data_IF_342437342540
#
_entry.id   IF_342437342540
#
_cell.length_a   1.000
_cell.length_b   1.000
_cell.length_c   1.000
_cell.angle_alpha   90.00
_cell.angle_beta   90.00
_cell.angle_gamma   90.00
#
_symmetry.space_group_name_H-M   'P 1'
#
loop_
_entity.id
_entity.type
_entity.pdbx_description
1 polymer ?
#
# COMPACT_ATOMS: atom_id res chain seq x y z
N UNK A 1 26.74 1.95 -14.08
CA UNK A 1 25.27 0.95 -14.20
C UNK A 1 25.52 0.07 -15.14
N UNK A 2 25.13 -1.45 -15.05
CA UNK A 2 25.36 -2.02 -16.32
C UNK A 2 23.95 -2.46 -16.38
N UNK A 3 23.25 -3.01 -17.91
CA UNK A 3 22.02 -3.04 -18.58
C UNK A 3 21.61 -3.98 -17.19
N UNK A 4 22.03 -4.78 -16.58
CA UNK A 4 21.31 -6.01 -15.70
C UNK A 4 20.81 -5.32 -14.17
N UNK A 5 21.13 -4.44 -13.71
CA UNK A 5 21.22 -4.21 -12.80
C UNK A 5 19.88 -2.97 -12.99
N UNK A 6 19.91 -2.42 -14.09
CA UNK A 6 18.91 -1.28 -14.54
C UNK A 6 17.59 -1.95 -14.27
N UNK A 7 17.65 -3.12 -15.04
CA UNK A 7 16.31 -4.23 -15.21
C UNK A 7 16.16 -4.50 -14.18
N UNK A 8 16.76 -5.11 -13.05
CA UNK A 8 16.78 -5.57 -11.73
C UNK A 8 15.47 -4.81 -11.02
N UNK A 9 16.27 -3.68 -11.06
CA UNK A 9 15.67 -2.43 -10.21
C UNK A 9 14.13 -2.25 -10.75
N UNK A 10 14.12 -1.67 -12.29
CA UNK A 10 12.51 -1.89 -12.84
C UNK A 10 12.33 -2.82 -12.55
N UNK A 11 12.57 -4.02 -12.97
CA UNK A 11 11.63 -5.64 -12.43
C UNK A 11 11.22 -5.50 -11.43
N UNK A 12 12.23 -5.21 -9.97
CA UNK A 12 11.43 -4.70 -8.34
C UNK A 12 10.91 -3.89 -8.34
N UNK A 13 10.75 -2.56 -8.71
CA UNK A 13 9.42 -1.75 -8.78
C UNK A 13 8.69 -2.05 -9.50
N UNK A 14 8.36 -2.79 -10.64
CA UNK A 14 7.33 -3.77 -11.41
C UNK A 14 6.69 -4.19 -10.36
N UNK A 15 7.33 -5.00 -9.61
CA UNK A 15 6.99 -5.98 -8.42
C UNK A 15 6.26 -5.15 -7.24
N UNK A 16 6.68 -4.32 -6.78
CA UNK A 16 6.45 -3.18 -6.01
C UNK A 16 5.39 -2.93 -5.74
N UNK A 17 5.20 -1.73 -7.13
CA UNK A 17 3.51 -1.44 -7.74
C UNK A 17 2.38 -2.68 -7.89
N UNK A 18 3.09 -3.41 -8.22
CA UNK A 18 2.35 -4.20 -8.64
C UNK A 18 1.10 -5.32 -7.34
N UNK A 19 2.30 -5.50 -6.28
CA UNK A 19 2.31 -5.66 -4.94
C UNK A 19 1.20 -4.86 -4.41
N UNK A 20 1.36 -3.84 -4.43
CA UNK A 20 0.60 -2.66 -3.84
C UNK A 20 -0.68 -2.53 -4.36
N UNK A 21 -1.00 -2.74 -5.38
CA UNK A 21 -2.01 -2.02 -6.30
C UNK A 21 -2.80 -3.49 -6.65
N UNK A 22 -2.58 -4.38 -7.38
CA UNK A 22 -2.96 -5.07 -7.85
C UNK A 22 -2.89 -6.91 -7.44
N UNK A 23 -2.53 -7.55 -6.87
CA UNK A 23 -2.01 -8.74 -5.71
C UNK A 23 -3.02 -8.95 -4.86
N UNK A 24 -3.77 -10.02 -5.06
CA UNK A 24 -4.67 -10.49 -4.03
C UNK A 24 -4.06 -10.41 -2.70
N UNK A 25 -4.83 -9.87 -1.36
CA UNK A 25 -3.96 -9.94 -0.38
C UNK A 25 -3.57 -11.62 0.04
N UNK A 26 -4.18 -12.38 -0.40
CA UNK A 26 -3.79 -14.16 0.04
C UNK A 26 -2.73 -14.49 -0.73
N UNK A 27 -2.47 -14.06 -1.81
CA UNK A 27 -1.47 -13.88 -2.92
C UNK A 27 0.02 -13.16 -2.30
N UNK A 28 -0.01 -12.41 -1.74
CA UNK A 28 1.07 -11.30 -1.67
C UNK A 28 2.00 -12.12 -0.55
N UNK A 29 1.93 -12.32 0.71
CA UNK A 29 3.10 -13.40 1.42
C UNK A 29 3.70 -13.98 0.66
N UNK A 30 2.75 -15.00 -0.38
CA UNK A 30 3.93 -15.97 -1.43
C UNK A 30 4.54 -15.23 -2.36
N UNK A 31 4.28 -14.47 -2.84
CA UNK A 31 5.06 -13.62 -3.99
C UNK A 31 6.49 -12.56 -3.08
N UNK A 32 5.88 -12.04 -1.78
CA UNK A 32 7.04 -11.69 -1.45
C UNK A 32 8.02 -12.52 -0.81
N UNK A 33 7.56 -13.88 -0.49
CA UNK A 33 8.81 -14.70 -0.43
C UNK A 33 9.29 -15.11 -1.50
N UNK A 34 8.88 -15.40 -2.49
CA UNK A 34 9.87 -15.58 -3.81
C UNK A 34 10.27 -14.67 -4.11
N UNK A 35 10.74 -13.23 -4.03
CA UNK A 35 11.15 -11.96 -4.30
C UNK A 35 12.41 -12.09 -3.58
N UNK A 36 11.75 -12.76 -1.91
CA UNK A 36 12.76 -12.27 -1.04
C UNK A 36 14.05 -13.60 -1.20
N UNK A 37 13.62 -14.87 -1.33
CA UNK A 37 14.52 -15.48 -1.58
C UNK A 37 15.19 -15.44 -3.15
N UNK A 38 14.43 -15.56 -3.95
CA UNK A 38 14.85 -15.09 -5.39
C UNK A 38 16.11 -13.28 -5.38
N UNK A 39 16.27 -12.45 -4.46
CA UNK A 39 16.94 -11.74 -4.61
C UNK A 39 18.40 -11.95 -3.19
N UNK A 40 17.74 -13.04 -2.01
CA UNK A 40 18.95 -13.66 -1.17
C UNK A 40 20.02 -14.48 -2.22
N UNK A 41 19.31 -15.46 -3.03
CA UNK A 41 20.41 -16.06 -4.08
C UNK A 41 21.21 -15.33 -4.75
N UNK A 42 20.40 -14.35 -5.04
CA UNK A 42 21.55 -13.43 -6.36
C UNK A 42 22.45 -12.64 -5.29
N UNK A 43 22.49 -12.32 -4.05
CA UNK A 43 22.90 -11.63 -3.51
C UNK A 43 24.17 -12.66 -3.17
N UNK A 44 24.09 -13.77 -2.27
CA UNK A 44 24.76 -15.21 -2.25
C UNK A 44 26.05 -14.77 -3.48
N UNK A 45 25.15 -15.77 -4.43
CA UNK A 45 25.83 -15.48 -5.70
C UNK A 45 27.09 -14.56 -6.19
N UNK A 46 26.46 -13.11 -5.83
CA UNK A 46 27.42 -11.81 -5.95
C UNK A 46 28.83 -12.08 -5.23
N UNK A 47 28.58 -12.35 -3.87
CA UNK A 47 29.01 -12.13 -2.33
C UNK A 47 30.14 -13.30 -2.92
N UNK A 48 29.86 -14.71 -3.58
CA UNK A 48 30.90 -15.69 -3.70
C UNK A 48 31.45 -15.00 -5.10
N UNK A 49 30.94 -14.41 -5.84
CA UNK A 49 32.04 -14.35 -6.96
C UNK A 49 32.99 -12.97 -6.46
N UNK A 50 32.28 -11.83 -5.46
CA UNK A 50 33.50 -11.19 -5.37
C UNK A 50 34.51 -11.72 -4.33
N UNK A 51 34.23 -12.37 -3.79
CA UNK A 51 35.30 -13.10 -2.78
C UNK A 51 36.43 -14.11 -3.35
N UNK A 52 35.84 -14.42 -4.65
CA UNK A 52 36.77 -15.35 -5.28
C UNK A 52 37.54 -15.05 -6.19
N UNK A 53 37.61 -13.94 -7.17
CA UNK A 53 37.72 -12.43 -7.89
C UNK A 53 38.77 -11.24 -6.36
N UNK A 54 38.42 -11.77 -5.26
CA UNK A 54 39.40 -10.64 -4.57
C UNK A 54 40.53 -9.48 -4.47
N UNK A 55 41.23 -10.40 -6.05
CA UNK A 55 42.57 -10.15 -6.05
C UNK A 55 42.45 -9.13 -6.88
N UNK A 56 41.51 -8.84 -7.92
CA UNK A 56 41.36 -8.20 -8.86
C UNK A 56 39.44 -8.00 -9.18
N UNK A 57 39.06 -7.06 -7.95
CA UNK A 57 37.61 -6.94 -7.76
C UNK A 57 37.30 -5.96 -8.53
N UNK A 58 36.31 -5.86 -9.74
CA UNK A 58 36.26 -4.77 -10.27
C UNK A 58 34.90 -3.87 -9.73
N UNK A 59 35.41 -2.57 -9.54
CA UNK A 59 34.26 -1.59 -8.88
C UNK A 59 32.73 -2.01 -9.29
N UNK A 60 32.43 -2.31 -10.50
CA UNK A 60 30.99 -2.79 -10.94
C UNK A 60 30.73 -4.16 -9.91
N UNK A 61 31.41 -4.72 -9.47
CA UNK A 61 31.27 -6.23 -8.67
C UNK A 61 30.18 -5.78 -7.35
N UNK A 62 31.26 -4.74 -7.03
CA UNK A 62 30.60 -3.87 -5.28
C UNK A 62 29.36 -3.38 -5.66
N UNK A 63 29.55 -2.35 -6.47
CA UNK A 63 27.77 -1.88 -7.10
C UNK A 63 26.64 -2.88 -6.96
N UNK A 64 26.61 -3.96 -8.07
CA UNK A 64 26.34 -4.87 -7.88
C UNK A 64 25.65 -5.66 -6.72
N UNK A 65 26.31 -6.13 -5.93
CA UNK A 65 25.61 -6.20 -4.45
C UNK A 65 25.48 -5.73 -3.80
N UNK A 66 25.83 -4.13 -3.26
CA UNK A 66 25.28 -3.16 -2.76
C UNK A 66 23.65 -3.08 -2.67
N UNK A 67 23.51 -2.73 -4.69
CA UNK A 67 22.33 -2.70 -4.79
C UNK A 67 21.31 -3.73 -4.94
N UNK A 68 22.13 -5.12 -4.88
CA UNK A 68 20.72 -6.78 -4.37
C UNK A 68 20.89 -6.08 -3.27
N UNK A 69 21.64 -5.89 -2.20
CA UNK A 69 21.37 -5.95 -0.92
C UNK A 69 20.81 -4.80 -0.91
N UNK A 70 20.51 -3.33 -1.18
CA UNK A 70 19.14 -2.62 -1.11
C UNK A 70 17.95 -3.55 -1.35
N UNK A 71 18.17 -3.46 -2.79
CA UNK A 71 16.61 -4.10 -2.73
C UNK A 71 15.93 -5.55 -1.73
N UNK A 72 16.98 -6.33 -1.31
CA UNK A 72 16.47 -7.40 -0.76
C UNK A 72 16.20 -6.66 0.63
N UNK A 73 17.08 -5.70 1.48
CA UNK A 73 16.60 -4.60 2.36
C UNK A 73 15.28 -4.31 2.51
N UNK A 74 15.13 -3.48 1.60
CA UNK A 74 13.86 -3.01 1.37
C UNK A 74 12.68 -3.59 0.92
N UNK A 75 12.89 -4.83 0.58
CA UNK A 75 11.53 -5.92 0.43
C UNK A 75 11.80 -6.56 1.85
N UNK A 76 12.42 -6.74 2.51
CA UNK A 76 12.32 -7.89 3.84
C UNK A 76 11.67 -7.07 5.07
N UNK A 77 10.58 -7.60 4.79
CA UNK A 77 10.23 -7.66 6.38
C UNK A 77 9.30 -6.03 7.02
N UNK A 78 10.42 -5.53 8.01
CA UNK A 78 10.08 -4.13 8.49
C UNK A 78 10.61 -3.01 7.60
N UNK A 79 11.59 -2.93 6.70
CA UNK A 79 11.72 -2.65 5.61
C UNK A 79 10.71 -1.96 4.59
N UNK A 80 9.92 -3.58 4.32
CA UNK A 80 8.76 -2.95 2.85
C UNK A 80 7.88 -1.62 3.07
N UNK A 81 8.23 -1.45 4.76
CA UNK A 81 7.13 -0.01 5.29
C UNK A 81 7.45 0.94 4.22
N UNK A 82 8.78 1.39 4.37
CA UNK A 82 9.62 2.20 3.47
C UNK A 82 9.03 2.61 1.61
N UNK A 83 9.41 1.45 0.73
CA UNK A 83 8.29 1.91 -0.28
C UNK A 83 7.21 1.32 -0.53
N UNK A 84 6.77 1.35 0.52
CA UNK A 84 4.73 1.18 0.77
C UNK A 84 4.69 2.58 0.98
N UNK A 85 5.05 3.15 1.99
CA UNK A 85 4.55 4.75 2.36
C UNK A 85 4.94 5.81 1.37
N UNK A 86 6.23 5.33 0.63
CA UNK A 86 6.60 6.41 -1.00
C UNK A 86 4.93 6.20 -1.79
N UNK A 87 4.59 4.80 -2.03
CA UNK A 87 3.63 4.53 -2.65
C UNK A 87 2.30 4.96 -2.20
N UNK A 88 2.07 4.45 -1.04
CA UNK A 88 0.86 5.34 -0.28
C UNK A 88 0.64 6.78 -0.36
N UNK A 89 1.70 7.39 -0.12
CA UNK A 89 2.03 8.89 -0.49
C UNK A 89 1.32 9.41 -2.00
N UNK A 90 2.26 8.92 -3.25
CA UNK A 90 1.76 8.81 -4.16
C UNK A 90 0.71 8.52 -4.41
N UNK A 91 0.06 7.53 -4.45
CA UNK A 91 -1.40 7.11 -4.26
C UNK A 91 -2.41 8.02 -3.85
N UNK A 92 -2.23 8.19 -2.52
CA UNK A 92 -2.75 9.52 -2.14
C UNK A 92 -3.13 10.52 -2.90
N UNK A 93 -2.03 11.37 -3.17
CA UNK A 93 -2.07 12.79 -4.13
C UNK A 93 -2.27 12.70 -5.73
N UNK A 94 -2.19 11.42 -6.08
CA UNK A 94 -2.60 11.25 -7.44
C UNK A 94 -3.95 10.86 -7.25
N UNK A 95 -4.57 10.24 -6.77
CA UNK A 95 -6.17 9.59 -6.38
C UNK A 95 -7.03 10.49 -5.75
N UNK A 96 -6.21 11.75 -4.91
CA UNK A 96 -6.94 12.48 -4.36
C UNK A 96 -7.80 12.99 -4.90
N UNK A 97 -8.55 13.69 -5.83
CA UNK A 97 -9.58 14.24 -6.44
C UNK A 97 -10.95 13.50 -7.22
N UNK A 98 -10.34 12.31 -7.32
CA UNK A 98 -11.41 11.43 -7.67
C UNK A 98 -11.81 10.59 -6.52
N UNK A 99 -11.53 10.55 -5.53
CA UNK A 99 -11.78 10.27 -3.94
C UNK A 99 -12.75 11.34 -3.35
N UNK A 100 -12.53 12.54 -3.25
CA UNK A 100 -13.70 13.60 -3.15
C UNK A 100 -14.54 13.48 -4.39
N UNK A 101 -14.77 13.36 -5.47
CA UNK A 101 -15.87 13.00 -5.85
C UNK A 101 -16.78 11.93 -5.77
N UNK A 102 -16.14 10.70 -5.36
CA UNK A 102 -16.50 9.77 -4.51
C UNK A 102 -17.40 9.86 -3.37
N UNK A 103 -16.63 10.62 -2.87
CA UNK A 103 -17.09 11.49 -1.11
C UNK A 103 -18.34 12.20 -1.38
N UNK A 104 -18.33 12.73 -2.85
CA UNK A 104 -19.57 13.66 -3.15
C UNK A 104 -20.74 12.93 -3.45
N UNK A 105 -20.79 11.95 -4.31
CA UNK A 105 -21.46 11.40 -5.12
C UNK A 105 -21.88 10.12 -4.09
N UNK A 106 -21.43 9.80 -3.29
CA UNK A 106 -21.96 9.23 -1.47
C UNK A 106 -23.04 10.18 -0.86
N UNK A 107 -22.38 10.92 -0.53
CA UNK A 107 -23.30 11.84 0.31
C UNK A 107 -24.63 12.53 -0.21
N UNK A 108 -24.24 13.03 -2.07
CA UNK A 108 -25.72 13.18 -2.94
C UNK A 108 -26.18 12.36 -3.00
N UNK A 109 -26.30 10.74 -2.35
CA UNK A 109 -27.39 9.60 -2.19
C UNK A 109 -27.15 9.24 -3.65
N UNK A 110 -26.07 9.63 -4.77
CA UNK A 110 -25.63 9.06 -6.34
C UNK A 110 -25.05 7.80 -6.36
N UNK A 111 -24.22 7.72 -5.24
CA UNK A 111 -23.64 6.23 -4.95
C UNK A 111 -24.18 5.71 -3.18
N UNK A 112 -24.66 4.50 -3.69
CA UNK A 112 -25.28 3.76 -2.88
C UNK A 112 -24.52 2.57 -2.60
N UNK A 113 -24.78 1.36 -1.25
CA UNK A 113 -24.08 0.23 -1.21
C UNK A 113 -24.85 -0.60 -2.57
N UNK A 114 -24.02 -1.49 -3.47
CA UNK A 114 -24.54 -1.95 -4.37
C UNK A 114 -24.30 -3.35 -4.78
N UNK A 115 -24.12 -4.11 -3.17
CA UNK A 115 -23.71 -5.08 -3.20
C UNK A 115 -24.55 -6.24 -2.52
N UNK A 116 -25.00 -7.57 -2.96
CA UNK A 116 -25.58 -8.43 -2.62
C UNK A 116 -25.46 -8.43 -0.90
N UNK A 117 -24.42 -8.25 -0.16
CA UNK A 117 -24.53 -8.29 1.41
C UNK A 117 -24.92 -7.61 1.92
N UNK A 118 -25.41 -6.11 1.45
CA UNK A 118 -25.54 -5.09 2.32
C UNK A 118 -25.01 -4.72 3.39
N UNK A 119 -23.90 -4.49 3.29
CA UNK A 119 -22.86 -4.56 4.80
C UNK A 119 -22.43 -2.98 4.19
N UNK A 120 -23.23 -2.12 3.67
CA UNK A 120 -22.72 -0.70 3.16
C UNK A 120 -21.57 -1.19 2.51
N UNK A 121 -20.66 -1.93 1.70
CA UNK A 121 -20.08 -2.47 0.45
C UNK A 121 -20.62 -1.58 -0.24
N UNK A 122 -19.86 -0.95 -1.55
CA UNK A 122 -20.20 -0.08 -2.40
C UNK A 122 -19.05 -0.74 -4.18
N UNK A 123 -19.07 -1.21 -4.67
CA UNK A 123 -18.18 -1.38 -5.94
C UNK A 123 -18.30 -0.06 -6.80
N UNK A 124 -17.32 -0.06 -6.63
CA UNK A 124 -17.03 1.36 -8.01
C UNK A 124 -17.44 0.79 -9.25
N UNK A 125 -17.76 1.51 -10.63
CA UNK A 125 -17.65 1.33 -11.41
C UNK A 125 -16.57 1.35 -12.78
N UNK A 126 -15.60 1.34 -12.55
CA UNK A 126 -14.45 1.90 -13.23
C UNK A 126 -12.85 0.90 -12.84
N UNK A 127 -12.04 0.53 -13.39
CA UNK A 127 -11.08 0.12 -13.57
C UNK A 127 -9.56 -0.07 -13.38
N UNK A 128 -9.76 1.31 -13.70
CA UNK A 128 -8.28 2.21 -13.36
C UNK A 128 -8.31 3.92 -13.05
N UNK A 129 -7.76 4.49 -12.42
CA UNK A 129 -6.54 3.86 -11.53
C UNK A 129 -7.47 3.09 -10.36
N UNK A 130 -6.73 2.65 -9.97
CA UNK A 130 -7.54 1.51 -8.62
C UNK A 130 -7.91 2.68 -7.43
N UNK A 131 -8.83 2.86 -6.62
CA UNK A 131 -9.31 4.00 -6.38
C UNK A 131 -9.01 3.18 -4.47
N UNK A 132 -9.30 2.08 -4.14
CA UNK A 132 -9.18 1.53 -2.67
C UNK A 132 -8.61 -0.23 -3.65
N UNK A 133 -7.63 -0.27 -2.73
CA UNK A 133 -7.05 -1.48 -2.80
C UNK A 133 -7.84 -2.85 -2.44
N UNK A 134 -8.70 -3.53 -2.94
CA UNK A 134 -9.67 -4.04 -2.50
C UNK A 134 -10.57 -4.71 -3.79
N UNK A 135 -10.30 -4.90 -4.80
CA UNK A 135 -11.38 -5.04 -5.93
C UNK A 135 -11.62 -3.65 -6.54
N UNK A 136 -11.64 -2.85 -5.62
CA UNK A 136 -11.97 -1.15 -6.25
C UNK A 136 -13.17 -1.30 -5.50
N UNK A 137 -13.85 -1.45 -4.24
CA UNK A 137 -14.86 -1.33 -3.34
C UNK A 137 -14.43 -0.17 -2.48
N UNK A 138 -15.51 0.29 -1.81
CA UNK A 138 -15.53 1.08 -0.62
C UNK A 138 -16.74 0.62 0.05
N UNK A 139 -16.23 1.03 1.41
CA UNK A 139 -16.89 0.84 2.93
C UNK A 139 -17.75 2.12 3.12
N UNK A 140 -19.11 2.27 2.76
CA UNK A 140 -19.65 3.56 3.19
C UNK A 140 -20.85 2.83 4.64
N UNK A 141 -19.91 3.64 5.65
CA UNK A 141 -20.77 3.55 7.16
C UNK A 141 -22.08 4.77 7.41
N UNK A 142 -23.71 4.42 7.44
CA UNK A 142 -24.35 5.28 7.78
C UNK A 142 -24.37 5.75 9.78
N UNK A 143 -23.90 6.59 10.00
CA UNK A 143 -24.00 6.40 11.55
C UNK A 143 -25.60 7.07 11.64
N UNK A 144 -25.88 6.88 13.40
CA UNK A 144 -26.96 7.14 13.42
C UNK A 144 -27.57 8.83 13.76
N UNK A 145 -26.73 9.69 13.77
CA UNK A 145 -26.61 11.28 13.55
C UNK A 145 -27.31 10.89 12.54
N UNK A 146 -28.14 12.10 12.28
CA UNK A 146 -28.83 12.23 10.43
C UNK A 146 -27.84 12.92 9.86
N UNK A 147 -27.89 12.37 8.52
CA UNK A 147 -26.85 12.98 7.60
C UNK A 147 -25.36 12.90 7.68
N UNK A 148 -24.91 11.81 8.43
CA UNK A 148 -23.46 11.92 9.08
C UNK A 148 -22.83 10.17 8.67
N UNK A 149 -21.99 10.35 7.79
CA UNK A 149 -21.27 9.41 7.22
C UNK A 149 -19.73 9.38 7.28
N UNK A 150 -19.56 7.85 7.41
CA UNK A 150 -18.13 7.32 7.16
C UNK A 150 -17.97 6.59 6.01
N UNK A 151 -16.95 7.02 4.84
CA UNK A 151 -16.52 6.30 3.77
C UNK A 151 -15.00 5.96 3.88
N UNK A 152 -14.73 4.76 3.47
CA UNK A 152 -13.16 4.17 3.54
C UNK A 152 -12.99 3.41 2.41
N UNK A 153 -11.56 4.31 2.07
CA UNK A 153 -11.14 3.15 0.62
C UNK A 153 -9.98 2.54 1.17
N UNK A 154 -10.21 1.24 1.31
CA UNK A 154 -8.98 0.36 1.57
C UNK A 154 -7.27 0.94 0.92
N UNK A 155 -6.69 0.46 1.71
CA UNK A 155 -5.16 0.63 1.16
C UNK A 155 -4.71 -0.94 1.09
N UNK A 156 -5.08 -2.04 2.33
CA UNK A 156 -4.94 -3.32 2.57
C UNK A 156 -6.01 -3.81 3.15
N UNK A 157 -6.48 -5.20 2.55
CA UNK A 157 -7.55 -5.69 3.00
C UNK A 157 -7.40 -6.72 4.19
N UNK A 158 -6.30 -6.78 4.65
CA UNK A 158 -5.37 -7.67 5.47
C UNK A 158 -5.74 -9.08 5.03
N UNK A 159 -4.75 -10.02 5.66
CA UNK A 159 -4.68 -11.49 5.56
C UNK A 159 -4.21 -11.73 6.69
N UNK A 160 -5.16 -12.72 7.50
CA UNK A 160 -4.89 -13.89 8.90
C UNK A 160 -5.07 -12.75 9.84
N UNK A 161 -4.40 -12.07 10.54
CA UNK A 161 -3.73 -11.36 11.60
C UNK A 161 -3.29 -9.78 11.14
N UNK A 162 -2.88 -9.57 9.99
CA UNK A 162 -2.32 -8.76 8.99
C UNK A 162 -3.52 -7.53 9.58
N UNK A 163 -3.42 -6.27 9.52
CA UNK A 163 -3.87 -5.08 9.99
C UNK A 163 -4.33 -4.73 8.54
N UNK A 164 -5.83 -3.92 8.86
CA UNK A 164 -6.35 -3.68 7.80
C UNK A 164 -5.90 -2.03 8.00
N UNK A 165 -5.45 -1.12 6.39
CA UNK A 165 -5.53 0.11 6.14
C UNK A 165 -6.20 0.33 4.97
N UNK A 166 -6.42 2.14 5.58
CA UNK A 166 -7.48 2.90 5.13
C UNK A 166 -7.37 3.90 5.10
N UNK A 167 -7.64 4.88 3.26
CA UNK A 167 -7.91 6.31 3.76
C UNK A 167 -9.03 6.34 4.22
N UNK A 168 -9.56 7.32 4.97
CA UNK A 168 -11.10 7.41 5.70
C UNK A 168 -11.96 8.69 5.46
N UNK A 169 -12.37 9.01 4.94
CA UNK A 169 -13.30 10.19 4.95
C UNK A 169 -14.67 10.50 5.96
N UNK A 170 -14.21 11.01 6.87
CA UNK A 170 -15.55 10.94 7.74
C UNK A 170 -16.46 12.49 8.03
N UNK A 171 -17.57 12.92 8.35
CA UNK A 171 -18.29 13.73 8.17
C UNK A 171 -18.77 13.52 9.86
N UNK A 172 -18.54 13.20 10.64
CA UNK A 172 -19.24 12.78 12.12
C UNK A 172 -17.99 13.17 12.95
N UNK A 173 -18.50 13.93 14.00
CA UNK A 173 -17.80 14.51 14.90
C UNK A 173 -17.34 13.72 16.50
N UNK A 174 -17.82 12.71 16.23
CA UNK A 174 -17.47 11.62 17.28
C UNK A 174 -16.41 11.04 16.47
N UNK A 175 -16.58 10.28 15.33
CA UNK A 175 -15.65 9.31 14.78
C UNK A 175 -14.10 10.33 14.47
N UNK A 176 -14.17 11.20 14.35
CA UNK A 176 -13.16 12.59 13.75
C UNK A 176 -12.87 12.16 15.32
N UNK A 177 -12.86 12.52 16.22
CA UNK A 177 -12.36 12.04 18.01
C UNK A 177 -11.48 11.08 18.53
N UNK A 178 -12.53 10.08 17.44
CA UNK A 178 -11.73 8.62 18.11
C UNK A 178 -10.52 8.85 17.45
N UNK A 179 -10.61 8.47 16.23
CA UNK A 179 -8.93 9.01 14.84
C UNK A 179 -8.54 10.06 15.44
N UNK A 180 -8.54 10.88 16.19
CA UNK A 180 -7.58 12.31 16.79
C UNK A 180 -6.77 11.51 17.71
N UNK A 181 -7.53 10.64 18.72
CA UNK A 181 -6.93 9.67 19.80
C UNK A 181 -6.36 9.09 19.48
N UNK A 182 -6.53 8.26 18.19
CA UNK A 182 -6.09 7.08 18.03
C UNK A 182 -4.13 6.95 17.19
N UNK A 183 -4.48 8.29 16.69
CA UNK A 183 -3.40 9.10 16.15
C UNK A 183 -2.39 9.46 16.98
N UNK A 184 -2.97 9.73 17.67
CA UNK A 184 -1.54 10.03 19.39
C UNK A 184 -1.22 9.04 20.06
N UNK A 185 -1.97 7.61 20.18
CA UNK A 185 -1.86 6.67 20.70
C UNK A 185 -0.27 5.80 19.62
N UNK A 186 -1.21 6.32 18.49
CA UNK A 186 -0.42 5.39 17.42
C UNK A 186 0.32 6.37 16.04
N UNK A 187 1.04 7.25 16.40
CA UNK A 187 1.39 8.06 15.12
C UNK A 187 2.18 7.82 14.11
N UNK A 188 2.69 6.79 14.43
CA UNK A 188 3.75 5.16 13.00
C UNK A 188 3.00 5.03 12.12
N UNK A 189 1.72 4.75 12.64
CA UNK A 189 0.39 3.83 11.99
C UNK A 189 -0.53 4.83 11.30
N UNK A 190 -1.09 5.92 11.91
CA UNK A 190 -2.01 6.77 11.76
C UNK A 190 -1.41 7.96 11.73
N UNK A 191 -2.16 8.72 10.95
CA UNK A 191 -1.81 10.27 10.74
C UNK A 191 -3.51 10.81 9.78
N UNK A 192 -3.23 12.16 10.17
CA UNK A 192 -4.86 13.13 9.86
C UNK A 192 -4.01 13.30 8.38
N UNK A 193 -4.59 13.04 7.34
CA UNK A 193 -4.07 13.66 5.97
C UNK A 193 -4.90 15.29 5.53
N UNK A 194 -6.32 15.12 5.65
CA UNK A 194 -6.81 16.74 5.62
C UNK A 194 -8.02 16.67 6.56
N UNK A 195 -8.71 17.77 6.27
CA UNK A 195 -9.94 18.37 6.93
C UNK A 195 -10.71 16.76 6.66
N UNK A 196 -11.44 16.36 8.01
CA UNK A 196 -12.15 15.32 7.43
C UNK A 196 -11.43 14.08 6.79
N UNK A 197 -10.44 13.77 6.61
CA UNK A 197 -9.70 12.88 5.95
C UNK A 197 -8.67 11.85 6.76
N UNK A 198 -8.59 11.16 6.79
CA UNK A 198 -7.41 10.47 8.27
C UNK A 198 -6.94 8.98 7.28
N UNK A 199 -5.79 8.63 7.57
CA UNK A 199 -4.93 7.33 7.55
C UNK A 199 -5.08 6.53 8.32
N UNK A 200 -6.17 5.72 8.90
CA UNK A 200 -5.99 4.61 9.97
C UNK A 200 -5.26 3.28 9.85
N UNK A 201 -4.84 2.28 10.39
CA UNK A 201 -4.52 1.04 10.35
C UNK A 201 -5.12 0.39 11.70
N UNK A 202 -6.25 -0.11 10.95
CA UNK A 202 -6.79 -1.03 12.13
C UNK A 202 -6.62 -2.80 12.14
#
# INVERSE_FOLDING_TARGET
>A
MTKKIAILVIIWLVFTFADYFYLPYFIQPFSWLIVCIALLILAVRQLIKLIKERKSIKTYGIINLLVTLTLFVLTFYNFNKIPNSIIEKIDWSISYNKRNQIVKDVLSKKLKPNTTMNNGICKLSFDFPIISNGGNDIWIYQHKTEGTKTIKFWISRGFFEAPQTYFIFTNDNETQKQYEELIKVKPEYNWKLEKNWYRIMK
#
